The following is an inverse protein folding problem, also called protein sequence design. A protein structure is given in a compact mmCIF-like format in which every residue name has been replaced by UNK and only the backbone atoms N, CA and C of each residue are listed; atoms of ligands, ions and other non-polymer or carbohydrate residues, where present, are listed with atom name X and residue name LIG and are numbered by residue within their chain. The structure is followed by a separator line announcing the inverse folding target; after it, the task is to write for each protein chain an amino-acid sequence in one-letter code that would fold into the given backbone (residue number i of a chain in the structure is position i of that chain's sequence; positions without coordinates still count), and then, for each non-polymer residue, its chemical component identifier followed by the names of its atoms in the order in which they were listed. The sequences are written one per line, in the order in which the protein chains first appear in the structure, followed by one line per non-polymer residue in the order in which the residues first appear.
data_IF_493203863995
#
_entry.id   IF_493203863995
#
_cell.length_a   1.000
_cell.length_b   1.000
_cell.length_c   1.000
_cell.angle_alpha   90.00
_cell.angle_beta   90.00
_cell.angle_gamma   90.00
#
_symmetry.space_group_name_H-M   'P 1'
#
loop_
_entity.id
_entity.type
_entity.pdbx_description
1 polymer ?
#
# COMPACT_ATOMS: atom_id res chain seq x y z
N UNK A 1 -24.16 -6.81 4.53
CA UNK A 1 -23.53 -6.12 3.03
C UNK A 1 -22.06 -5.76 3.77
N UNK A 2 -20.73 -5.65 3.79
CA UNK A 2 -19.83 -5.44 3.87
C UNK A 2 -20.22 -4.04 3.30
N UNK A 3 -19.61 -2.63 4.09
CA UNK A 3 -19.93 -1.78 3.73
C UNK A 3 -18.20 -1.41 2.43
N UNK A 4 -18.07 -0.50 1.22
CA UNK A 4 -17.12 -0.69 0.24
C UNK A 4 -16.77 0.58 1.08
N UNK A 5 -15.21 0.60 1.39
CA UNK A 5 -14.77 1.82 2.11
C UNK A 5 -14.10 2.91 0.86
N UNK A 6 -13.62 2.05 0.10
CA UNK A 6 -13.53 2.57 -1.12
C UNK A 6 -13.83 2.16 -2.67
N UNK A 7 -14.05 3.12 -3.09
CA UNK A 7 -14.78 2.49 -4.63
C UNK A 7 -14.11 3.71 -5.44
N UNK A 8 -13.86 2.67 -6.90
CA UNK A 8 -12.75 3.16 -7.89
C UNK A 8 -13.94 3.42 -9.01
N UNK A 9 -14.00 4.39 -9.46
CA UNK A 9 -15.12 4.16 -10.92
C UNK A 9 -14.48 4.98 -12.21
N UNK A 10 -14.14 4.00 -13.43
CA UNK A 10 -13.69 4.64 -13.98
C UNK A 10 -12.73 5.72 -14.54
N UNK A 11 -11.81 5.24 -13.53
CA UNK A 11 -10.56 5.77 -13.29
C UNK A 11 -9.20 6.02 -14.22
N UNK A 12 -9.13 6.95 -14.68
CA UNK A 12 -8.51 7.30 -16.01
C UNK A 12 -6.78 8.22 -15.85
N UNK A 13 -5.86 7.38 -16.53
CA UNK A 13 -4.30 8.81 -16.07
C UNK A 13 -3.60 8.34 -17.20
N UNK A 14 -3.60 9.98 -17.87
CA UNK A 14 -2.85 10.08 -18.73
C UNK A 14 -1.76 10.96 -18.79
N UNK A 15 -0.19 10.75 -18.77
CA UNK A 15 0.86 11.79 -19.39
C UNK A 15 1.41 11.91 -20.93
N UNK A 16 0.38 13.45 -20.70
CA UNK A 16 0.56 13.97 -22.38
C UNK A 16 -0.71 13.27 -22.94
N UNK A 17 0.02 12.65 -24.19
CA UNK A 17 -0.53 11.70 -24.77
C UNK A 17 -0.68 10.07 -24.97
N UNK A 18 0.05 9.82 -23.88
CA UNK A 18 0.44 8.01 -22.99
C UNK A 18 -0.89 8.03 -21.68
N UNK A 19 -2.08 7.11 -22.40
CA UNK A 19 -2.52 6.43 -21.64
C UNK A 19 -2.16 5.73 -20.93
N UNK A 20 -1.55 5.98 -19.26
CA UNK A 20 -1.42 4.72 -18.02
C UNK A 20 -2.56 4.15 -17.41
N UNK A 21 -3.10 4.65 -17.39
CA UNK A 21 -4.68 4.45 -16.80
C UNK A 21 -5.89 4.08 -17.84
N UNK A 22 -6.76 3.17 -18.03
CA UNK A 22 -7.71 3.57 -19.33
C UNK A 22 -9.54 3.68 -18.42
N UNK A 23 -9.58 2.56 -17.72
CA UNK A 23 -10.56 2.50 -17.45
C UNK A 23 -10.62 1.52 -16.48
N UNK A 24 -10.61 2.12 -15.21
CA UNK A 24 -10.17 1.29 -13.83
C UNK A 24 -11.44 1.39 -12.78
N UNK A 25 -11.69 -0.17 -12.55
CA UNK A 25 -13.39 -0.17 -11.33
C UNK A 25 -12.58 -0.84 -10.36
N UNK A 26 -12.61 -0.58 -9.18
CA UNK A 26 -12.40 -1.43 -8.08
C UNK A 26 -12.82 -1.09 -6.92
N UNK A 27 -14.05 -2.21 -6.02
CA UNK A 27 -14.48 -1.61 -4.59
C UNK A 27 -13.39 -2.10 -3.75
N UNK A 28 -13.20 -1.52 -2.74
CA UNK A 28 -12.66 -2.25 -1.31
C UNK A 28 -13.30 -2.17 -0.64
N UNK A 29 -13.67 -3.47 0.44
CA UNK A 29 -14.30 -3.47 1.57
C UNK A 29 -13.35 -3.16 2.68
N UNK A 30 -13.74 -2.91 4.08
CA UNK A 30 -12.45 -2.94 5.27
C UNK A 30 -12.49 -3.80 5.83
N UNK A 31 -11.02 -4.53 6.15
CA UNK A 31 -10.41 -5.40 6.44
C UNK A 31 -10.06 -6.69 5.69
N UNK A 32 -10.61 -5.88 4.13
CA UNK A 32 -9.76 -6.53 2.95
C UNK A 32 -8.75 -6.74 2.51
N UNK A 33 -7.89 -7.77 2.25
CA UNK A 33 -6.39 -7.72 1.74
C UNK A 33 -6.34 -8.19 0.06
N UNK A 34 -5.93 -6.39 -0.55
CA UNK A 34 -6.02 -6.98 -2.37
C UNK A 34 -4.57 -7.12 -2.72
N UNK A 35 -3.76 -7.91 -3.14
CA UNK A 35 -2.48 -7.72 -4.22
C UNK A 35 -3.10 -7.45 -5.82
N UNK A 36 -2.33 -6.51 -5.62
CA UNK A 36 -2.19 -5.96 -7.50
C UNK A 36 -0.62 -6.40 -8.20
N UNK A 37 -1.08 -7.29 -9.17
CA UNK A 37 0.24 -8.02 -9.87
C UNK A 37 0.44 -7.69 -11.22
N UNK A 38 1.01 -7.77 -12.07
CA UNK A 38 1.30 -7.69 -13.50
C UNK A 38 3.06 -7.27 -13.67
N UNK A 39 2.42 -6.91 -14.88
CA UNK A 39 4.14 -7.09 -15.49
C UNK A 39 4.79 -5.64 -15.63
N UNK A 40 6.16 -5.37 -15.51
CA UNK A 40 6.59 -3.53 -14.80
C UNK A 40 5.55 -2.68 -16.45
N UNK A 41 5.20 -1.54 -15.99
CA UNK A 41 4.71 -1.01 -17.16
C UNK A 41 3.16 -0.90 -17.61
N UNK A 42 2.52 -1.65 -16.41
CA UNK A 42 1.08 -2.29 -16.45
C UNK A 42 0.52 -0.64 -15.58
N UNK A 43 0.96 -0.21 -14.79
CA UNK A 43 0.44 0.83 -14.51
C UNK A 43 -0.32 0.97 -12.84
N UNK A 44 0.74 -0.64 -12.58
CA UNK A 44 0.38 -0.70 -10.78
C UNK A 44 0.60 0.67 -9.92
N UNK A 45 1.58 1.08 -10.03
CA UNK A 45 2.10 2.51 -8.97
C UNK A 45 1.41 3.30 -9.48
N UNK A 46 1.38 3.59 -10.31
CA UNK A 46 0.56 5.04 -11.04
C UNK A 46 -1.42 4.59 -11.41
N UNK A 47 -1.66 3.49 -10.52
CA UNK A 47 -2.75 3.42 -10.05
C UNK A 47 -3.27 3.86 -8.48
N UNK A 48 -1.88 2.77 -7.89
CA UNK A 48 -1.63 2.87 -6.20
C UNK A 48 -1.80 4.62 -5.88
N UNK A 49 -0.80 5.28 -6.15
CA UNK A 49 -0.56 6.19 -6.80
C UNK A 49 -1.93 7.54 -6.88
N UNK A 50 -2.28 7.03 -7.95
CA UNK A 50 -3.77 7.89 -7.82
C UNK A 50 -4.90 7.72 -7.22
N UNK A 51 -5.08 6.60 -6.43
CA UNK A 51 -5.82 6.15 -5.37
C UNK A 51 -5.61 7.65 -3.76
N UNK A 52 -4.30 7.26 -3.60
CA UNK A 52 -3.73 8.29 -2.72
C UNK A 52 -3.92 9.65 -2.96
N UNK A 53 -4.05 10.28 -4.28
CA UNK A 53 -3.84 11.47 -5.06
C UNK A 53 -2.50 12.30 -4.90
N UNK A 54 -1.25 11.04 -4.63
CA UNK A 54 -0.27 11.53 -5.04
C UNK A 54 -0.06 11.64 -6.80
N UNK A 55 -0.70 11.37 -7.37
CA UNK A 55 -0.78 11.42 -9.03
C UNK A 55 -2.41 11.67 -9.28
N UNK A 56 -2.86 12.82 -9.47
CA UNK A 56 -3.69 13.85 -10.04
C UNK A 56 -4.78 12.65 -11.05
N UNK A 57 -5.62 11.99 -10.89
CA UNK A 57 -6.20 11.31 -12.16
C UNK A 57 -6.78 12.11 -13.43
N UNK A 58 -6.60 11.39 -14.27
CA UNK A 58 -7.42 13.00 -15.69
C UNK A 58 -8.62 12.51 -15.63
N UNK A 59 -9.52 11.32 -15.08
CA UNK A 59 -10.68 11.16 -15.57
C UNK A 59 -11.28 10.38 -14.50
N UNK A 60 -12.79 9.89 -14.12
CA UNK A 60 -13.23 9.18 -13.38
C UNK A 60 -13.54 9.72 -11.70
N UNK A 61 -13.51 8.59 -10.94
CA UNK A 61 -13.97 9.15 -9.12
C UNK A 61 -13.60 8.27 -8.64
N UNK A 62 -13.66 8.97 -7.30
CA UNK A 62 -12.85 7.80 -6.11
C UNK A 62 -13.79 8.54 -5.30
N UNK A 63 -14.34 7.13 -4.38
CA UNK A 63 -15.52 7.52 -3.41
C UNK A 63 -14.83 6.88 -1.73
N UNK A 64 -14.70 7.96 -1.19
CA UNK A 64 -13.88 7.23 0.35
C UNK A 64 -15.18 7.25 1.40
N UNK A 65 -15.98 6.54 1.67
CA UNK A 65 -17.35 5.95 2.43
C UNK A 65 -18.31 7.14 1.54
N UNK A 66 -18.58 6.60 0.61
CA UNK A 66 -19.51 7.49 -0.60
C UNK A 66 -19.15 8.75 -0.72
N UNK A 67 -18.16 9.23 -0.63
CA UNK A 67 -18.24 10.71 -0.79
C UNK A 67 -16.61 10.76 -1.87
N UNK A 68 -17.02 11.68 -3.11
CA UNK A 68 -15.97 11.74 -4.30
C UNK A 68 -14.77 12.79 -3.63
N UNK A 69 -13.85 12.25 -3.22
CA UNK A 69 -12.49 12.58 -3.18
C UNK A 69 -11.89 13.85 -4.04
N UNK A 70 -12.55 13.89 -4.88
CA UNK A 70 -11.83 14.33 -6.10
C UNK A 70 -12.89 15.85 -6.21
N UNK A 71 -14.13 15.80 -5.55
CA UNK A 71 -14.40 17.25 -5.35
C UNK A 71 -14.01 18.12 -5.03
N UNK A 72 -14.12 19.58 -5.67
CA UNK A 72 -13.88 20.76 -5.02
C UNK A 72 -14.23 21.11 -3.58
N UNK A 73 -12.90 21.40 -2.74
CA UNK A 73 -13.21 21.78 -1.05
C UNK A 73 -12.96 20.28 -0.59
N UNK A 74 -12.99 19.17 -1.11
CA UNK A 74 -12.67 18.35 -0.11
C UNK A 74 -11.40 17.93 0.96
N UNK A 75 -11.44 17.70 1.88
CA UNK A 75 -10.18 17.60 3.03
C UNK A 75 -9.45 16.42 2.39
N UNK A 76 -8.74 16.52 1.69
CA UNK A 76 -7.44 16.05 1.03
C UNK A 76 -6.59 15.23 2.10
N UNK A 77 -6.33 16.54 2.83
CA UNK A 77 -5.47 16.00 4.39
C UNK A 77 -6.44 14.82 5.13
N UNK A 78 -7.10 15.19 5.55
CA UNK A 78 -8.11 14.05 6.41
C UNK A 78 -8.33 12.89 5.41
N UNK A 79 -7.91 13.05 4.26
CA UNK A 79 -8.22 11.56 3.19
C UNK A 79 -6.90 10.51 3.17
N UNK A 80 -5.72 11.62 3.35
CA UNK A 80 -4.58 11.10 2.97
C UNK A 80 -4.21 10.50 4.23
N UNK A 81 -4.64 10.94 5.83
CA UNK A 81 -4.82 10.63 7.08
C UNK A 81 -4.91 9.24 7.25
N UNK A 82 -6.49 9.12 6.55
CA UNK A 82 -6.71 7.67 6.71
C UNK A 82 -6.84 6.15 5.77
N UNK A 83 -5.73 7.15 4.84
CA UNK A 83 -5.21 6.15 3.44
C UNK A 83 -3.55 6.38 3.62
N UNK A 84 -3.06 5.62 4.62
CA UNK A 84 -1.72 5.22 4.80
C UNK A 84 -1.47 4.90 3.54
N UNK A 85 0.60 5.20 3.04
CA UNK A 85 0.80 4.90 2.41
C UNK A 85 2.47 4.53 2.38
N UNK A 86 2.93 3.12 2.33
CA UNK A 86 3.93 2.93 2.41
C UNK A 86 5.14 2.46 0.62
N UNK A 87 6.15 2.89 0.82
CA UNK A 87 6.72 3.49 -0.83
C UNK A 87 7.95 2.19 -0.48
N UNK A 88 8.01 1.77 -1.93
CA UNK A 88 9.69 0.94 -2.28
C UNK A 88 10.57 1.57 -2.12
N UNK A 89 11.23 3.60 -1.62
CA UNK A 89 12.17 3.85 -1.74
C UNK A 89 12.15 4.23 -0.12
N UNK A 90 11.39 3.97 0.83
CA UNK A 90 11.06 3.68 2.40
C UNK A 90 10.64 5.39 3.01
N UNK A 91 11.09 6.22 2.49
CA UNK A 91 11.29 7.58 2.18
C UNK A 91 10.88 8.44 3.78
N UNK A 92 11.94 7.88 4.75
CA UNK A 92 12.36 7.85 5.77
C UNK A 92 13.25 9.62 6.10
N UNK A 93 12.56 10.21 6.96
CA UNK A 93 13.19 11.60 7.34
C UNK A 93 15.01 11.01 7.64
N UNK A 94 15.94 11.41 6.96
CA UNK A 94 17.06 11.40 7.07
C UNK A 94 17.72 11.96 8.29
N UNK A 95 17.38 13.08 8.36
CA UNK A 95 17.55 14.15 9.39
C UNK A 95 16.69 14.04 11.31
N UNK A 96 16.05 13.05 11.08
CA UNK A 96 15.40 12.49 12.22
C UNK A 96 15.51 11.13 12.66
N UNK A 97 15.45 10.61 13.86
CA UNK A 97 15.99 9.09 14.40
C UNK A 97 14.49 8.49 14.29
N UNK A 98 14.67 6.81 14.66
CA UNK A 98 13.70 6.49 13.94
C UNK A 98 12.06 6.69 14.82
N UNK A 99 12.60 6.92 16.30
CA UNK A 99 11.18 7.08 16.93
C UNK A 99 10.38 8.38 16.59
N UNK A 100 11.59 9.65 16.20
CA UNK A 100 11.21 11.02 15.76
C UNK A 100 10.07 10.79 14.31
N UNK A 101 10.24 9.32 13.36
CA UNK A 101 10.13 9.46 12.09
C UNK A 101 8.35 8.76 12.02
N UNK A 102 8.66 8.31 13.59
CA UNK A 102 7.06 7.72 13.80
C UNK A 102 5.86 8.63 14.36
N UNK A 103 6.66 9.51 14.53
CA UNK A 103 6.29 10.80 15.72
C UNK A 103 5.92 12.14 14.93
N UNK A 104 6.46 12.03 13.57
CA UNK A 104 6.50 13.42 13.37
C UNK A 104 4.83 13.79 12.36
N UNK A 105 4.20 12.93 11.75
CA UNK A 105 3.27 12.95 11.02
C UNK A 105 2.18 13.18 11.92
N UNK A 106 1.93 12.50 13.37
CA UNK A 106 1.22 12.92 14.49
C UNK A 106 1.33 13.77 15.22
N UNK A 107 2.32 14.34 15.11
CA UNK A 107 2.60 15.83 15.85
C UNK A 107 2.06 17.35 14.56
N UNK A 108 2.77 16.99 13.64
CA UNK A 108 2.42 17.77 12.26
C UNK A 108 1.03 17.84 11.89
N UNK A 109 0.95 17.15 11.33
CA UNK A 109 -0.72 16.65 10.69
C UNK A 109 -1.83 16.26 11.33
N UNK A 110 -2.28 15.65 12.68
CA UNK A 110 -3.02 15.35 13.49
C UNK A 110 -3.11 16.23 14.92
N UNK A 111 -2.18 17.05 14.85
CA UNK A 111 -2.11 17.81 15.90
C UNK A 111 -1.67 17.49 17.60
N UNK A 112 -1.46 15.77 17.59
CA UNK A 112 -1.19 14.64 18.60
C UNK A 112 -0.83 15.62 19.54
N UNK A 113 -0.93 15.12 20.67
CA UNK A 113 -0.01 15.79 21.82
C UNK A 113 1.48 14.56 21.77
N UNK A 114 2.24 15.71 21.89
CA UNK A 114 3.66 15.05 22.01
C UNK A 114 3.94 13.41 22.87
N UNK A 115 3.72 13.46 24.05
CA UNK A 115 3.31 12.53 24.70
C UNK A 115 2.42 11.19 23.98
N UNK A 116 1.20 11.32 23.94
CA UNK A 116 0.28 10.59 23.06
C UNK A 116 0.94 9.98 21.91
N UNK A 117 1.58 10.70 21.22
CA UNK A 117 2.04 10.15 19.45
C UNK A 117 3.31 9.68 20.26
N UNK A 118 4.55 9.79 21.23
CA UNK A 118 5.35 9.34 21.15
C UNK A 118 5.28 7.85 21.83
N UNK A 119 3.79 7.72 22.57
CA UNK A 119 3.66 6.26 23.44
C UNK A 119 3.16 5.50 21.94
N UNK A 120 1.98 6.03 21.08
CA UNK A 120 1.75 5.44 19.67
C UNK A 120 2.36 4.81 19.12
N UNK A 121 3.67 5.87 19.00
CA UNK A 121 4.99 5.57 17.63
C UNK A 121 6.00 4.38 18.30
N UNK A 122 5.76 4.14 19.78
CA UNK A 122 6.60 3.56 20.66
C UNK A 122 5.81 1.74 20.02
N UNK A 123 4.69 1.75 20.40
CA UNK A 123 3.95 0.53 20.40
C UNK A 123 3.88 -0.13 18.68
N UNK A 124 3.97 1.09 17.87
CA UNK A 124 4.16 0.67 16.65
C UNK A 124 5.52 0.06 16.02
N UNK A 125 6.08 0.63 16.65
CA UNK A 125 7.85 0.02 16.41
C UNK A 125 7.60 -1.12 16.98
N UNK A 126 7.50 -1.41 18.11
CA UNK A 126 7.61 -2.24 18.49
C UNK A 126 6.71 -3.28 17.99
N UNK A 127 5.25 -3.11 17.80
CA UNK A 127 4.78 -4.40 16.60
C UNK A 127 5.04 -4.63 15.27
N UNK A 128 6.03 -4.02 14.46
CA UNK A 128 7.26 -4.49 13.73
C UNK A 128 8.70 -4.88 13.94
N UNK A 129 8.76 -4.80 14.71
CA UNK A 129 9.93 -5.41 15.67
C UNK A 129 11.02 -4.34 15.82
N UNK A 130 10.88 -3.41 15.72
CA UNK A 130 11.59 -2.36 15.74
C UNK A 130 11.83 -2.14 17.56
N UNK A 131 12.69 -2.20 17.99
CA UNK A 131 12.50 -2.23 19.44
C UNK A 131 13.36 -1.16 20.28
N UNK A 132 13.49 -0.57 21.34
CA UNK A 132 13.84 0.47 22.23
C UNK A 132 15.36 0.34 21.49
N UNK A 133 15.84 -0.11 21.75
CA UNK A 133 17.33 0.03 21.02
C UNK A 133 17.77 0.55 19.08
N UNK A 134 16.81 0.56 18.70
CA UNK A 134 16.59 1.65 17.16
C UNK A 134 16.08 2.72 17.62
N UNK A 135 15.54 3.07 18.61
CA UNK A 135 14.31 3.94 18.41
C UNK A 135 15.43 5.85 18.32
N UNK A 136 17.06 5.30 18.58
CA UNK A 136 17.79 6.32 18.32
C UNK A 136 18.57 6.57 17.53
N UNK A 137 18.20 5.29 16.97
CA UNK A 137 19.41 5.14 15.44
C UNK A 137 18.39 6.01 14.31
N UNK A 138 19.49 6.22 13.66
CA UNK A 138 19.47 7.75 12.18
C UNK A 138 19.05 6.32 10.93
N UNK A 139 18.10 6.82 10.30
CA UNK A 139 17.84 5.70 9.01
C UNK A 139 18.77 5.16 7.98
N UNK A 140 20.50 6.04 7.98
CA UNK A 140 21.35 5.40 7.72
C UNK A 140 22.08 4.04 8.03
N UNK A 141 21.71 3.80 9.65
CA UNK A 141 21.97 3.11 10.54
C UNK A 141 21.72 1.74 9.97
N UNK A 142 20.39 1.61 9.19
CA UNK A 142 19.50 0.55 9.46
C UNK A 142 19.26 -0.08 8.10
N UNK A 143 19.52 -1.50 8.52
CA UNK A 143 19.39 -2.29 6.65
C UNK A 143 18.04 -2.29 5.91
N UNK A 144 17.53 -2.38 4.87
CA UNK A 144 16.89 -1.67 3.90
C UNK A 144 15.30 -2.27 4.83
N UNK A 145 15.60 -3.49 5.45
CA UNK A 145 13.98 -3.97 5.73
C UNK A 145 14.09 -3.75 7.31
N UNK A 146 15.24 -3.04 7.77
CA UNK A 146 14.72 -2.48 8.79
C UNK A 146 14.36 -0.87 8.34
N UNK A 147 14.57 -0.58 7.32
CA UNK A 147 13.84 0.89 7.27
C UNK A 147 12.78 0.50 6.98
N UNK A 148 12.43 -0.54 6.13
CA UNK A 148 11.09 -0.21 5.56
C UNK A 148 9.71 -0.71 6.69
N UNK A 149 10.37 -1.66 7.94
CA UNK A 149 9.40 -1.98 8.99
C UNK A 149 9.20 -0.49 9.53
N UNK A 150 10.27 0.36 9.39
CA UNK A 150 10.00 1.55 10.30
C UNK A 150 8.78 2.62 8.94
N UNK A 151 9.23 2.55 8.00
CA UNK A 151 7.93 3.46 7.40
C UNK A 151 7.02 2.60 7.36
N UNK A 152 6.52 1.53 7.69
CA UNK A 152 5.51 0.73 7.93
C UNK A 152 4.83 1.10 9.31
N UNK A 153 5.65 0.98 10.30
CA UNK A 153 5.45 1.91 11.65
C UNK A 153 4.94 3.31 11.73
N UNK A 154 5.88 4.22 10.66
CA UNK A 154 5.30 5.40 10.71
C UNK A 154 4.01 5.32 9.71
N UNK A 155 3.39 4.85 8.89
CA UNK A 155 2.40 4.44 8.46
C UNK A 155 1.21 4.26 9.60
N UNK A 156 1.77 3.44 10.15
CA UNK A 156 0.43 2.90 11.32
C UNK A 156 0.12 3.92 12.06
N UNK A 157 1.14 4.90 12.42
CA UNK A 157 1.29 5.91 13.93
C UNK A 157 0.03 6.70 13.59
N UNK A 158 -0.25 7.15 12.37
CA UNK A 158 -1.41 7.85 11.85
C UNK A 158 -2.84 7.15 12.04
N UNK A 159 -3.38 6.14 12.22
CA UNK A 159 -3.93 5.47 12.50
C UNK A 159 -5.16 5.00 11.53
N UNK A 160 -4.32 4.72 10.28
CA UNK A 160 -4.85 4.51 9.31
C UNK A 160 -5.97 3.84 9.24
N UNK A 161 -6.96 3.85 8.06
CA UNK A 161 -8.17 2.75 8.10
C UNK A 161 -7.57 1.90 6.73
N UNK A 162 -6.73 2.38 5.88
CA UNK A 162 -6.47 1.20 5.39
C UNK A 162 -4.91 1.65 4.84
N UNK A 163 -3.92 1.08 4.50
CA UNK A 163 -2.63 1.10 3.85
C UNK A 163 -2.50 0.12 2.14
N UNK A 164 -1.57 1.45 1.37
CA UNK A 164 -1.39 1.38 0.47
C UNK A 164 -0.06 0.91 0.00
N UNK A 165 0.54 -0.14 -0.45
CA UNK A 165 2.02 -0.82 -0.50
C UNK A 165 2.62 -0.43 -1.87
N UNK A 166 3.60 0.48 -2.28
CA UNK A 166 3.97 0.17 -3.10
C UNK A 166 5.36 -0.86 -3.75
N UNK A 167 5.15 -1.86 -4.31
CA UNK A 167 6.41 -2.39 -4.02
C UNK A 167 7.09 -2.64 -2.57
N UNK A 168 6.84 -3.24 -1.60
CA UNK A 168 7.57 -2.86 -0.48
C UNK A 168 8.79 -3.59 0.10
N UNK A 169 9.26 -3.99 -1.17
CA UNK A 169 10.35 -5.60 -0.94
C UNK A 169 11.06 -5.37 -1.76
N UNK A 170 10.66 -4.52 -3.12
CA UNK A 170 11.23 -4.38 -4.51
C UNK A 170 13.15 -3.56 -4.43
N UNK A 171 13.18 -2.88 -3.25
CA UNK A 171 14.26 -2.07 -2.87
C UNK A 171 15.40 -3.25 -1.22
N UNK A 172 15.34 -4.11 -1.49
CA UNK A 172 15.42 -5.18 -0.76
C UNK A 172 16.27 -6.27 -1.32
N UNK A 173 17.53 -6.78 -0.43
CA UNK A 173 18.30 -7.32 -0.47
C UNK A 173 17.67 -8.57 -0.21
N UNK A 174 17.40 -9.84 -0.75
CA UNK A 174 16.66 -11.00 -0.81
C UNK A 174 16.58 -11.96 0.83
N UNK A 175 17.66 -11.74 1.57
CA UNK A 175 17.85 -11.62 2.78
C UNK A 175 17.08 -11.50 3.78
N UNK A 176 16.46 -10.18 3.35
CA UNK A 176 15.92 -9.38 3.91
C UNK A 176 14.38 -9.07 3.60
N UNK A 177 13.77 -9.74 2.80
CA UNK A 177 12.27 -9.67 2.18
C UNK A 177 11.59 -9.96 3.16
N UNK A 178 11.64 -11.83 3.97
CA UNK A 178 11.21 -12.52 4.90
C UNK A 178 10.62 -11.56 5.93
N UNK A 179 11.41 -10.86 6.42
CA UNK A 179 11.46 -10.35 7.86
C UNK A 179 10.05 -9.05 7.47
N UNK A 180 10.44 -8.21 6.30
CA UNK A 180 9.20 -7.40 6.03
C UNK A 180 7.90 -8.04 5.75
N UNK A 181 7.81 -9.40 4.59
CA UNK A 181 6.71 -9.68 4.23
C UNK A 181 5.59 -10.33 5.66
N UNK A 182 6.66 -11.18 6.75
CA UNK A 182 6.20 -11.54 8.07
C UNK A 182 5.13 -10.54 8.48
N UNK A 183 6.01 -8.92 8.64
CA UNK A 183 5.59 -8.26 9.09
C UNK A 183 4.26 -7.76 8.48
N UNK A 184 3.89 -7.84 7.33
CA UNK A 184 2.46 -7.47 6.32
C UNK A 184 1.90 -8.63 6.99
N UNK A 185 1.64 -9.91 6.87
CA UNK A 185 1.48 -10.99 7.68
C UNK A 185 0.18 -10.77 8.41
N UNK A 186 1.50 -10.52 9.48
CA UNK A 186 0.66 -10.00 10.61
C UNK A 186 -0.67 -8.54 10.60
N UNK A 187 -0.16 -7.97 10.18
CA UNK A 187 -0.91 -6.65 9.79
C UNK A 187 -1.88 -7.30 9.02
N UNK A 188 -2.25 -7.95 8.12
CA UNK A 188 -3.07 -8.73 7.42
C UNK A 188 -4.23 -9.18 8.36
N UNK A 189 -3.35 -10.13 9.42
CA UNK A 189 -4.46 -11.12 10.13
C UNK A 189 -5.10 -10.09 11.41
N UNK A 190 -4.14 -8.72 11.88
CA UNK A 190 -5.22 -8.15 12.68
C UNK A 190 -6.24 -7.39 11.87
N UNK A 191 -6.62 -7.77 10.23
CA UNK A 191 -7.61 -6.86 9.93
C UNK A 191 -7.68 -5.52 9.61
N UNK A 192 -6.62 -5.15 9.06
CA UNK A 192 -5.80 -3.48 8.41
C UNK A 192 -6.27 -3.60 7.02
N UNK A 193 -7.46 -3.23 6.61
CA UNK A 193 -7.07 -3.06 5.06
C UNK A 193 -5.95 -2.89 4.47
N UNK A 194 -5.65 -3.53 3.35
CA UNK A 194 -4.61 -2.96 2.73
C UNK A 194 -4.66 -3.48 1.35
N UNK A 195 -4.19 -2.77 0.12
CA UNK A 195 -3.88 -2.70 -1.14
C UNK A 195 -2.17 -2.88 -1.53
N UNK A 196 -1.58 -4.08 -2.12
CA UNK A 196 -0.54 -3.84 -2.02
C UNK A 196 0.02 -4.68 -3.65
N UNK A 197 0.82 -3.70 -4.50
CA UNK A 197 1.36 -3.77 -5.34
C UNK A 197 2.74 -4.50 -5.18
N UNK A 198 2.94 -6.02 -5.71
CA UNK A 198 3.97 -6.80 -5.07
C UNK A 198 4.22 -8.22 -6.56
N UNK A 199 5.43 -8.14 -6.56
CA UNK A 199 6.00 -9.33 -6.84
C UNK A 199 6.22 -10.43 -6.62
N UNK A 200 6.30 -10.84 -5.33
CA UNK A 200 6.33 -11.91 -4.71
C UNK A 200 4.87 -12.68 -4.41
N UNK A 201 4.71 -13.84 -5.20
CA UNK A 201 3.63 -14.10 -5.76
C UNK A 201 2.95 -15.40 -4.76
N UNK A 202 3.76 -16.04 -3.93
CA UNK A 202 3.49 -16.85 -3.10
C UNK A 202 3.10 -15.99 -1.63
N UNK A 203 3.49 -14.71 -1.21
CA UNK A 203 2.66 -13.93 -0.32
C UNK A 203 1.48 -13.31 -0.88
N UNK A 204 1.04 -12.73 -2.04
CA UNK A 204 -0.13 -12.83 -2.79
C UNK A 204 -1.00 -13.62 -2.45
N UNK A 205 -0.72 -14.71 -3.07
CA UNK A 205 -1.40 -16.14 -2.57
C UNK A 205 -1.68 -16.37 -1.09
N UNK A 206 -1.14 -16.39 0.11
CA UNK A 206 -1.10 -16.11 1.29
C UNK A 206 -2.18 -15.76 1.66
N UNK A 207 -1.78 -14.19 1.73
CA UNK A 207 -2.64 -13.22 2.38
C UNK A 207 -3.52 -12.50 1.58
N UNK A 208 -4.14 -12.91 0.42
CA UNK A 208 -5.08 -11.88 -0.06
C UNK A 208 -6.18 -12.31 0.07
N UNK A 209 -7.59 -11.76 0.45
CA UNK A 209 -8.87 -12.16 -0.25
C UNK A 209 -9.33 -12.33 -1.86
N UNK A 210 -8.37 -11.11 -1.82
CA UNK A 210 -8.59 -11.06 -3.68
C UNK A 210 -7.32 -10.75 -4.64
N UNK A 211 -6.96 -11.12 -5.58
CA UNK A 211 -6.06 -10.67 -6.25
C UNK A 211 -6.28 -9.94 -7.21
N UNK A 212 -5.59 -9.14 -7.91
CA UNK A 212 -6.51 -8.43 -9.16
C UNK A 212 -5.15 -8.13 -10.38
N UNK A 213 -4.81 -8.87 -11.56
CA UNK A 213 -4.04 -8.94 -12.52
C UNK A 213 -4.45 -7.41 -13.29
N UNK A 214 -3.12 -6.45 -13.58
CA UNK A 214 -3.13 -5.44 -14.15
C UNK A 214 -2.40 -5.83 -15.58
N UNK A 215 -2.90 -5.53 -16.49
CA UNK A 215 -2.30 -5.63 -18.20
C UNK A 215 -2.40 -4.11 -18.69
N UNK A 216 -1.27 -3.13 -19.50
CA UNK A 216 -2.18 -2.31 -20.31
C UNK A 216 -2.49 -1.15 -19.57
N UNK A 217 -2.79 -1.00 -18.75
CA UNK A 217 -3.58 -0.20 -18.06
C UNK A 217 -4.70 -0.67 -17.21
N UNK A 218 -5.19 -1.26 -17.99
CA UNK A 218 -6.45 -1.91 -17.00
C UNK A 218 -6.80 -3.13 -15.92
N UNK A 219 -7.49 -3.43 -15.56
CA UNK A 219 -7.94 -4.75 -14.65
C UNK A 219 -8.08 -6.01 -15.47
N UNK A 220 -7.07 -6.84 -16.13
CA UNK A 220 -7.48 -7.53 -16.89
C UNK A 220 -8.13 -8.77 -16.24
N UNK A 221 -7.79 -9.29 -15.04
CA UNK A 221 -8.52 -10.16 -14.40
C UNK A 221 -8.61 -10.02 -13.09
N UNK A 222 -9.72 -10.27 -12.25
CA UNK A 222 -9.29 -10.33 -10.36
C UNK A 222 -10.30 -11.29 -10.16
N UNK A 223 -9.91 -11.98 -8.67
CA UNK A 223 -10.82 -13.12 -8.50
C UNK A 223 -9.67 -12.93 -6.59
N UNK A 224 -10.19 -14.86 -6.53
CA UNK A 224 -9.79 -15.02 -5.13
C UNK A 224 -8.31 -15.37 -5.85
N UNK A 225 -7.20 -15.90 -4.87
CA UNK A 225 -5.66 -16.40 -5.11
C UNK A 225 -5.64 -17.57 -5.98
N UNK A 226 -6.93 -18.30 -4.90
CA UNK A 226 -7.39 -20.01 -5.87
C UNK A 226 -7.53 -19.67 -7.54
N UNK A 227 -8.49 -19.16 -7.49
CA UNK A 227 -9.20 -18.65 -8.78
C UNK A 227 -7.90 -18.10 -9.80
N UNK A 228 -7.29 -17.11 -9.36
CA UNK A 228 -6.49 -16.42 -10.15
C UNK A 228 -4.74 -17.20 -10.39
N UNK A 229 -4.27 -17.73 -9.23
CA UNK A 229 -3.63 -18.43 -9.50
C UNK A 229 -3.40 -19.71 -10.08
N UNK A 230 -4.56 -20.69 -9.69
CA UNK A 230 -4.46 -21.96 -9.74
C UNK A 230 -5.71 -22.35 -11.49
N UNK A 231 -6.65 -21.37 -11.78
CA UNK A 231 -7.64 -21.60 -12.43
C UNK A 231 -7.29 -20.59 -13.50
N UNK A 232 -6.85 -19.59 -13.58
CA UNK A 232 -6.89 -17.83 -14.63
C UNK A 232 -7.73 -18.22 -15.97
N UNK A 233 -8.22 -17.12 -16.43
CA UNK A 233 -9.47 -17.37 -17.27
C UNK A 233 -8.89 -16.51 -18.78
N UNK A 234 -7.97 -15.60 -18.25
CA UNK A 234 -7.82 -14.43 -18.97
C UNK A 234 -6.26 -15.12 -19.80
N UNK A 235 -6.06 -15.22 -20.89
CA UNK A 235 -4.94 -16.08 -21.58
C UNK A 235 -3.74 -15.10 -20.68
N UNK A 236 -3.80 -13.66 -21.09
CA UNK A 236 -2.51 -12.87 -20.43
C UNK A 236 -2.25 -13.15 -18.97
N UNK A 237 -3.35 -13.18 -17.93
CA UNK A 237 -2.92 -13.98 -16.88
C UNK A 237 -2.32 -15.08 -16.92
N UNK A 238 -2.58 -16.36 -17.76
CA UNK A 238 -2.13 -17.41 -17.61
C UNK A 238 -0.66 -17.26 -18.20
N UNK A 239 -0.09 -16.48 -19.59
CA UNK A 239 1.21 -15.85 -20.01
C UNK A 239 1.66 -15.36 -18.84
N UNK A 240 1.87 -14.63 -18.07
CA UNK A 240 2.37 -13.94 -16.99
C UNK A 240 2.53 -14.95 -15.97
N UNK A 241 1.59 -15.47 -15.44
CA UNK A 241 1.66 -15.88 -14.45
C UNK A 241 2.92 -17.41 -14.81
N UNK A 242 2.63 -18.33 -16.00
CA UNK A 242 3.51 -19.30 -16.00
C UNK A 242 5.19 -18.76 -16.43
N UNK A 243 5.54 -17.75 -16.13
CA UNK A 243 6.94 -17.22 -15.95
C UNK A 243 7.24 -17.65 -13.87
N UNK A 244 6.48 -17.33 -13.27
CA UNK A 244 6.49 -17.47 -11.83
C UNK A 244 6.54 -18.87 -11.29
N UNK A 245 5.54 -19.37 -11.77
CA UNK A 245 4.83 -20.80 -11.40
C UNK A 245 5.99 -21.59 -11.86
N UNK A 246 7.14 -21.45 -12.23
CA UNK A 246 8.21 -22.64 -13.02
C UNK A 246 8.90 -23.43 -11.58
#
# INVERSE_FOLDING_TARGET
MTQAILEIKHLKKSYGSNEVLKDIWLSVNKGEVISIIGSSGSGKSTFLRSINLLEEPSGGEILYHGHNVLEKGYDLNNYREKLGMVFQSFNLFENLNILENAIVAQTTVLKRERQEAEKIAKENLNAVGMTEQYWKAKPKQLSGGQKQRVAIARALSVNPEAILFDEPTSALDPEMVGEVLKTMQDLAKSGLTMIIVTHEMEFAKEVSDRVIFMDKGIIAEQGTPKQLFENPTQERTKEFLQRFLK
#
